data_IF_143353454371
#
_entry.id   IF_143353454371
#
_cell.length_a   1.000
_cell.length_b   1.000
_cell.length_c   1.000
_cell.angle_alpha   90.00
_cell.angle_beta   90.00
_cell.angle_gamma   90.00
#
_symmetry.space_group_name_H-M   'P 1'
#
loop_
_entity.id
_entity.type
_entity.pdbx_description
1 polymer ?
#
# COMPACT_ATOMS: atom_id res chain seq x y z
N UNK A 1 -28.32 -42.99 35.65
CA UNK A 1 -28.16 -41.63 36.72
C UNK A 1 -26.71 -40.41 35.68
N UNK A 2 -27.71 -40.05 34.79
CA UNK A 2 -26.38 -38.72 34.80
C UNK A 2 -26.79 -37.28 35.66
N UNK A 3 -25.48 -37.54 36.29
CA UNK A 3 -25.61 -36.13 36.97
C UNK A 3 -25.65 -34.82 36.38
N UNK A 4 -26.52 -33.94 36.46
CA UNK A 4 -26.09 -32.75 35.64
C UNK A 4 -25.50 -31.71 36.59
N UNK A 5 -24.48 -31.37 36.39
CA UNK A 5 -23.65 -30.19 37.39
C UNK A 5 -24.42 -28.67 36.89
N UNK A 6 -24.73 -28.10 37.98
CA UNK A 6 -25.75 -27.35 37.89
C UNK A 6 -24.92 -25.86 37.56
N UNK A 7 -23.68 -25.97 37.92
CA UNK A 7 -22.55 -25.09 38.07
C UNK A 7 -21.58 -24.63 37.06
N UNK A 8 -21.31 -25.53 35.81
CA UNK A 8 -21.15 -25.29 34.58
C UNK A 8 -22.41 -24.89 33.61
N UNK A 9 -23.71 -24.87 34.00
CA UNK A 9 -25.09 -24.33 33.61
C UNK A 9 -25.28 -23.00 33.43
N UNK A 10 -24.88 -22.73 34.39
CA UNK A 10 -25.03 -21.24 35.47
C UNK A 10 -24.00 -20.38 34.86
N UNK A 11 -22.40 -21.05 34.40
CA UNK A 11 -21.68 -20.13 33.86
C UNK A 11 -21.82 -19.75 32.56
N UNK A 12 -22.52 -20.96 32.18
CA UNK A 12 -22.41 -21.02 30.33
C UNK A 12 -23.71 -19.64 30.26
N UNK A 13 -25.11 -19.87 31.09
CA UNK A 13 -25.87 -18.86 31.06
C UNK A 13 -25.37 -17.56 31.12
N UNK A 14 -24.83 -17.56 32.05
CA UNK A 14 -24.19 -15.98 32.13
C UNK A 14 -23.10 -15.19 31.38
N UNK A 15 -22.17 -16.10 30.75
CA UNK A 15 -21.62 -15.99 29.71
C UNK A 15 -22.53 -15.58 28.31
N UNK A 16 -23.53 -16.14 28.07
CA UNK A 16 -24.70 -15.92 27.09
C UNK A 16 -25.28 -14.89 27.08
N UNK A 17 -25.46 -14.29 28.21
CA UNK A 17 -26.79 -13.22 28.64
C UNK A 17 -25.25 -11.98 28.47
N UNK A 18 -23.87 -12.17 28.98
CA UNK A 18 -23.08 -10.82 28.64
C UNK A 18 -22.43 -10.93 27.25
N UNK A 19 -22.41 -12.17 26.35
CA UNK A 19 -22.61 -12.10 24.84
C UNK A 19 -23.59 -11.33 24.42
N UNK A 20 -24.78 -11.16 24.49
CA UNK A 20 -26.09 -10.74 23.57
C UNK A 20 -26.38 -9.37 24.57
N UNK A 21 -26.04 -8.80 25.58
CA UNK A 21 -25.72 -7.10 25.85
C UNK A 21 -25.08 -6.79 25.30
N UNK A 22 -23.64 -7.08 24.45
CA UNK A 22 -22.74 -6.67 23.68
C UNK A 22 -23.09 -6.75 22.09
N UNK A 23 -24.25 -7.20 22.27
CA UNK A 23 -24.24 -6.93 20.73
C UNK A 23 -25.32 -5.74 20.42
N UNK A 24 -26.27 -5.39 21.75
CA UNK A 24 -27.42 -4.36 21.42
C UNK A 24 -26.93 -3.01 21.85
N UNK A 25 -25.53 -2.86 22.53
CA UNK A 25 -24.83 -1.57 22.00
C UNK A 25 -24.56 -0.97 20.82
N UNK A 26 -24.30 -1.72 19.83
CA UNK A 26 -23.87 -1.50 18.69
C UNK A 26 -24.63 -1.03 17.72
N UNK A 27 -26.40 -1.27 17.95
CA UNK A 27 -27.39 -0.62 16.84
C UNK A 27 -27.73 0.96 17.22
N UNK A 28 -27.33 1.41 18.58
CA UNK A 28 -27.71 2.58 18.84
C UNK A 28 -27.10 3.40 17.85
N UNK A 29 -26.05 3.29 17.47
CA UNK A 29 -24.85 4.37 16.74
C UNK A 29 -25.16 4.20 15.19
N UNK A 30 -26.45 3.57 14.63
CA UNK A 30 -26.44 3.53 13.21
C UNK A 30 -27.91 4.71 12.65
N UNK A 31 -27.34 5.85 12.28
CA UNK A 31 -27.69 6.34 11.56
C UNK A 31 -28.60 7.49 12.02
N UNK A 32 -28.51 8.78 11.89
CA UNK A 32 -29.18 9.91 11.71
C UNK A 32 -29.07 10.42 10.24
N UNK A 33 -29.68 9.75 8.92
CA UNK A 33 -29.23 10.53 7.70
C UNK A 33 -29.25 12.28 7.83
N UNK A 34 -28.20 12.33 7.51
CA UNK A 34 -27.86 13.93 7.16
C UNK A 34 -28.65 14.02 5.95
N UNK A 35 -29.54 14.83 5.61
CA UNK A 35 -30.05 15.49 4.49
C UNK A 35 -28.90 16.43 3.88
N UNK A 36 -29.92 16.41 2.48
CA UNK A 36 -28.42 16.19 1.47
C UNK A 36 -28.80 17.77 1.60
N UNK A 37 -27.48 18.57 1.93
CA UNK A 37 -27.48 20.27 1.66
C UNK A 37 -27.55 20.61 0.29
N UNK A 38 -28.46 21.12 -0.27
CA UNK A 38 -28.52 21.76 -1.26
C UNK A 38 -27.02 22.52 -1.83
N UNK A 39 -26.72 22.00 -2.66
CA UNK A 39 -25.77 22.59 -3.31
C UNK A 39 -25.70 24.25 -3.78
N UNK A 40 -24.87 25.05 -3.75
CA UNK A 40 -25.39 26.33 -3.75
C UNK A 40 -25.34 26.76 -5.74
N UNK A 41 -26.07 27.62 -6.35
CA UNK A 41 -25.67 27.58 -7.51
C UNK A 41 -24.61 28.03 -8.29
N UNK A 42 -24.37 27.71 -9.12
CA UNK A 42 -22.90 27.83 -9.62
C UNK A 42 -22.61 29.87 -9.95
N UNK A 43 -21.74 30.35 -9.81
CA UNK A 43 -21.50 31.56 -10.01
C UNK A 43 -21.45 32.08 -11.16
N UNK A 44 -22.35 33.17 -11.72
CA UNK A 44 -22.27 33.62 -13.09
C UNK A 44 -20.85 34.18 -13.59
N UNK A 45 -20.50 34.15 -14.39
CA UNK A 45 -19.12 34.85 -14.36
C UNK A 45 -19.75 35.35 -15.61
N UNK A 46 -19.51 36.83 -15.65
CA UNK A 46 -19.79 37.99 -16.66
C UNK A 46 -18.48 37.80 -17.55
N UNK A 47 -18.63 37.85 -18.95
CA UNK A 47 -17.08 38.12 -19.35
C UNK A 47 -16.11 39.02 -19.16
N UNK A 48 -14.94 38.84 -19.07
CA UNK A 48 -14.32 40.04 -19.40
C UNK A 48 -14.56 41.05 -20.29
N UNK A 49 -14.82 42.52 -19.66
CA UNK A 49 -14.93 43.25 -20.77
C UNK A 49 -13.49 43.31 -21.47
N UNK A 50 -13.06 43.57 -22.39
CA UNK A 50 -11.77 43.46 -23.37
C UNK A 50 -11.54 44.98 -23.10
N UNK A 51 -10.59 45.63 -22.40
CA UNK A 51 -10.01 47.14 -22.00
C UNK A 51 -8.85 47.05 -21.02
N UNK A 52 -7.75 46.73 -21.51
CA UNK A 52 -6.26 47.37 -21.50
C UNK A 52 -5.67 46.27 -22.45
N UNK A 53 -5.30 47.00 -23.65
CA UNK A 53 -4.64 46.90 -24.52
C UNK A 53 -2.91 47.63 -24.28
N UNK A 54 -2.09 47.73 -23.39
CA UNK A 54 -0.52 47.74 -23.19
C UNK A 54 0.46 47.03 -22.48
N UNK A 55 0.90 46.35 -23.67
CA UNK A 55 2.12 45.89 -23.81
C UNK A 55 2.70 44.85 -22.70
N UNK A 56 2.22 43.57 -22.85
CA UNK A 56 2.96 42.55 -22.32
C UNK A 56 4.32 41.52 -23.50
N UNK A 57 5.30 41.43 -23.42
CA UNK A 57 6.02 40.88 -23.96
C UNK A 57 5.07 39.67 -24.64
N UNK A 58 5.62 39.46 -25.71
CA UNK A 58 5.16 38.78 -27.26
C UNK A 58 5.32 36.85 -26.58
N UNK A 59 4.75 36.58 -25.03
CA UNK A 59 5.25 34.96 -24.62
C UNK A 59 3.97 34.12 -25.67
N UNK A 60 4.90 33.44 -26.45
CA UNK A 60 4.20 32.20 -26.96
C UNK A 60 3.51 31.17 -26.52
N UNK A 61 2.36 31.65 -25.65
CA UNK A 61 1.63 30.34 -25.21
C UNK A 61 0.82 29.71 -26.16
N UNK A 62 1.14 28.04 -25.95
CA UNK A 62 0.48 27.15 -26.41
C UNK A 62 -1.13 27.57 -26.88
N UNK A 63 -1.95 28.07 -27.82
CA UNK A 63 -3.61 28.17 -28.31
C UNK A 63 -4.63 27.19 -26.93
N UNK A 64 -5.51 27.75 -26.81
CA UNK A 64 -6.53 27.61 -25.66
C UNK A 64 -6.84 25.92 -26.44
N UNK A 65 -6.33 25.11 -25.36
CA UNK A 65 -6.44 23.45 -25.72
C UNK A 65 -7.43 23.13 -25.42
N UNK A 66 -8.83 22.94 -26.24
CA UNK A 66 -9.88 22.33 -25.57
C UNK A 66 -9.98 20.99 -25.78
N UNK A 67 -10.76 20.73 -24.94
CA UNK A 67 -10.87 19.15 -24.89
C UNK A 67 -11.80 18.86 -25.36
N UNK A 68 -11.85 17.97 -26.25
CA UNK A 68 -13.29 17.48 -27.46
C UNK A 68 -13.53 16.42 -26.44
N UNK A 69 -15.29 16.68 -26.58
CA UNK A 69 -15.91 15.59 -26.12
C UNK A 69 -15.80 14.26 -26.85
N UNK A 70 -15.90 12.92 -25.95
CA UNK A 70 -15.31 11.77 -26.83
C UNK A 70 -16.79 11.73 -27.53
N UNK A 71 -16.40 11.08 -28.80
CA UNK A 71 -17.78 10.59 -29.74
C UNK A 71 -18.92 10.49 -29.64
N UNK A 72 -19.79 10.95 -29.92
CA UNK A 72 -21.31 10.47 -29.39
C UNK A 72 -21.35 8.91 -30.15
N UNK A 73 -21.29 8.17 -29.44
CA UNK A 73 -21.49 6.44 -30.02
C UNK A 73 -21.11 5.54 -29.70
N UNK A 74 -19.29 5.71 -29.17
CA UNK A 74 -18.62 4.96 -28.49
C UNK A 74 -18.98 4.61 -26.87
N UNK A 75 -19.60 3.35 -26.23
CA UNK A 75 -19.48 3.23 -24.68
C UNK A 75 -18.30 4.17 -23.83
N UNK A 76 -18.08 4.69 -23.11
CA UNK A 76 -17.00 4.88 -22.43
C UNK A 76 -16.60 3.67 -21.59
N UNK A 77 -16.09 3.02 -22.35
CA UNK A 77 -15.40 1.68 -21.13
C UNK A 77 -14.24 2.18 -20.42
N UNK A 78 -14.54 2.51 -18.90
CA UNK A 78 -13.48 3.20 -18.09
C UNK A 78 -12.30 1.68 -17.62
N UNK A 79 -12.51 0.87 -18.29
CA UNK A 79 -11.69 -0.39 -18.17
C UNK A 79 -10.84 -1.13 -19.11
N UNK A 80 -11.02 -0.10 -20.38
CA UNK A 80 -10.40 -0.30 -21.72
C UNK A 80 -8.82 -0.04 -21.96
N UNK A 81 -8.80 1.29 -20.78
CA UNK A 81 -7.05 1.54 -20.39
C UNK A 81 -6.59 0.43 -19.22
N UNK A 82 -5.27 -0.78 -19.83
CA UNK A 82 -4.22 -0.76 -19.47
C UNK A 82 -3.00 -0.01 -19.62
N UNK A 83 -2.59 -0.17 -18.65
CA UNK A 83 -1.15 0.54 -18.07
C UNK A 83 0.24 -0.47 -19.87
N UNK A 84 0.20 -0.07 -20.03
CA UNK A 84 1.15 -0.79 -21.05
C UNK A 84 2.60 -1.04 -20.62
N UNK A 85 2.74 0.16 -19.54
CA UNK A 85 4.07 -0.39 -18.57
C UNK A 85 3.95 -1.13 -17.15
N UNK A 86 4.39 -1.92 -17.60
CA UNK A 86 4.73 -3.30 -16.23
C UNK A 86 5.92 -2.50 -15.72
N UNK A 87 6.21 -2.16 -14.58
CA UNK A 87 7.42 -1.93 -14.16
C UNK A 87 8.39 -3.07 -13.95
N UNK A 88 9.50 -3.48 -14.20
CA UNK A 88 10.44 -4.49 -14.03
C UNK A 88 10.72 -4.96 -12.45
N UNK A 89 10.75 -5.68 -12.07
CA UNK A 89 11.16 -6.20 -10.64
C UNK A 89 12.69 -5.15 -10.59
N UNK A 90 12.52 -4.33 -8.71
CA UNK A 90 13.34 -3.39 -8.62
C UNK A 90 14.10 -4.48 -7.33
N UNK A 91 15.07 -3.80 -7.26
CA UNK A 91 15.90 -4.04 -5.80
C UNK A 91 14.91 -3.45 -4.57
N UNK A 92 14.31 -2.86 -4.45
CA UNK A 92 13.49 -2.13 -3.60
C UNK A 92 11.90 -2.99 -3.06
N UNK A 93 11.91 -3.58 -4.63
CA UNK A 93 10.87 -5.03 -3.51
C UNK A 93 10.93 -6.26 -3.07
N UNK A 94 11.94 -5.68 -2.74
CA UNK A 94 12.38 -7.05 -1.60
C UNK A 94 12.86 -6.59 -0.40
N UNK A 95 13.11 -5.35 0.07
CA UNK A 95 13.11 -4.58 1.30
C UNK A 95 11.96 -3.67 1.66
N UNK A 96 11.49 -3.33 0.46
CA UNK A 96 9.98 -2.53 0.81
C UNK A 96 8.29 -3.28 -0.02
N UNK A 97 8.01 -3.86 1.04
CA UNK A 97 6.84 -4.04 0.47
C UNK A 97 5.78 -3.06 0.64
N UNK A 98 5.12 -2.01 -0.71
CA UNK A 98 4.41 -1.41 -0.19
C UNK A 98 3.24 -1.72 0.24
N UNK A 99 2.34 -1.04 1.25
CA UNK A 99 1.14 -1.71 2.00
C UNK A 99 -0.09 -1.94 0.76
N UNK A 100 -0.98 -2.72 1.16
CA UNK A 100 -2.17 -3.65 0.02
C UNK A 100 -2.86 -2.25 -0.36
N UNK A 101 -3.02 -2.37 -1.22
CA UNK A 101 -4.68 -1.60 -2.02
C UNK A 101 -5.69 -1.55 -1.70
N UNK A 102 -6.34 -0.58 -1.70
CA UNK A 102 -7.84 -0.69 -0.96
C UNK A 102 -8.67 -1.73 -1.86
N UNK A 103 -8.31 -1.58 -2.64
CA UNK A 103 -8.84 -3.20 -3.72
C UNK A 103 -8.76 -4.36 -3.05
N UNK A 104 -7.40 -4.60 -2.76
CA UNK A 104 -6.69 -5.67 -2.31
C UNK A 104 -7.49 -6.14 -0.60
N UNK A 105 -7.49 -5.08 0.23
CA UNK A 105 -8.22 -5.13 1.23
C UNK A 105 -9.33 -5.88 1.00
N UNK A 106 -10.51 -5.26 -0.20
CA UNK A 106 -11.69 -5.85 -0.26
C UNK A 106 -11.85 -6.73 -0.31
N UNK A 107 -10.96 -7.64 -1.49
CA UNK A 107 -11.01 -8.55 -1.88
C UNK A 107 -10.86 -9.73 -1.12
N UNK A 108 -10.00 -8.94 0.02
CA UNK A 108 -9.27 -10.02 1.02
C UNK A 108 -10.10 -10.26 1.95
N UNK A 109 -11.23 -9.39 2.31
CA UNK A 109 -12.25 -9.88 3.56
C UNK A 109 -12.32 -8.61 4.24
N UNK A 110 -11.73 -7.34 3.47
CA UNK A 110 -11.76 -5.76 4.02
C UNK A 110 -11.11 -5.78 5.32
N UNK A 111 -11.16 -4.41 5.85
CA UNK A 111 -9.80 -3.68 6.72
C UNK A 111 -10.11 -5.12 8.22
N UNK A 112 -11.28 -5.88 8.49
CA UNK A 112 -11.63 -6.35 9.54
C UNK A 112 -10.71 -7.64 9.75
N UNK A 113 -10.68 -8.06 8.11
CA UNK A 113 -9.99 -9.08 8.40
C UNK A 113 -8.64 -9.21 8.15
N UNK A 114 -7.95 -7.90 7.35
CA UNK A 114 -6.81 -7.72 7.07
C UNK A 114 -6.14 -7.46 8.95
N UNK A 115 -7.01 -6.76 10.13
CA UNK A 115 -6.95 -6.63 11.37
C UNK A 115 -6.57 -7.38 11.87
N UNK A 116 -7.43 -8.90 12.15
CA UNK A 116 -7.39 -10.20 12.38
C UNK A 116 -6.18 -10.24 11.82
N UNK A 117 -5.45 -10.93 11.23
CA UNK A 117 -4.44 -11.15 10.58
C UNK A 117 -3.52 -10.30 11.25
N UNK A 118 -3.40 -9.11 11.09
CA UNK A 118 -2.44 -8.17 11.58
C UNK A 118 -2.18 -8.54 13.32
N UNK A 119 -3.09 -8.50 13.87
CA UNK A 119 -3.01 -8.72 15.63
C UNK A 119 -2.67 -10.08 15.92
N UNK A 120 -3.14 -11.32 15.12
CA UNK A 120 -2.38 -12.67 14.58
C UNK A 120 -1.08 -12.77 14.91
N UNK A 121 -0.40 -11.96 13.67
CA UNK A 121 1.23 -12.01 13.18
C UNK A 121 1.75 -11.01 14.53
N UNK A 122 1.11 -10.23 15.19
CA UNK A 122 1.82 -9.69 16.23
C UNK A 122 2.07 -10.03 17.70
N UNK A 123 0.70 -10.79 17.78
CA UNK A 123 0.77 -12.01 18.69
C UNK A 123 1.54 -13.13 19.13
N UNK A 124 1.67 -13.52 17.67
CA UNK A 124 3.12 -14.67 17.33
C UNK A 124 4.35 -14.30 17.83
N UNK A 125 4.35 -13.10 17.27
CA UNK A 125 6.27 -12.33 17.44
C UNK A 125 6.03 -11.82 18.89
N UNK A 126 5.12 -11.28 19.85
CA UNK A 126 5.12 -11.32 20.78
C UNK A 126 5.81 -12.53 21.71
N UNK A 127 4.67 -14.07 21.68
CA UNK A 127 5.17 -14.95 21.93
C UNK A 127 6.83 -15.82 21.67
N UNK A 128 6.97 -15.43 20.47
CA UNK A 128 8.22 -15.66 19.76
C UNK A 128 9.47 -15.05 20.84
N UNK A 129 9.21 -14.02 20.64
CA UNK A 129 10.22 -13.04 21.40
C UNK A 129 10.04 -13.15 23.52
N UNK A 130 9.28 -13.96 23.86
CA UNK A 130 8.85 -14.69 25.15
C UNK A 130 9.44 -15.63 25.55
N UNK A 131 8.97 -16.90 24.31
CA UNK A 131 9.93 -18.01 24.25
C UNK A 131 11.31 -18.15 24.04
N UNK A 132 11.88 -16.72 23.71
CA UNK A 132 13.55 -17.24 23.04
C UNK A 132 13.39 -18.54 22.16
N UNK A 133 12.11 -18.62 21.36
CA UNK A 133 11.81 -19.48 20.37
C UNK A 133 13.49 -19.13 19.17
N UNK A 134 14.23 -20.16 18.80
CA UNK A 134 15.58 -19.58 17.23
C UNK A 134 14.83 -19.05 16.09
N UNK A 135 14.82 -17.86 16.00
CA UNK A 135 14.43 -17.48 14.62
C UNK A 135 15.28 -17.48 13.30
N UNK A 136 14.33 -17.72 12.56
CA UNK A 136 14.62 -18.77 11.60
C UNK A 136 15.71 -17.81 10.55
N UNK A 137 16.73 -17.17 11.32
CA UNK A 137 17.83 -16.39 10.77
C UNK A 137 18.42 -17.31 9.54
N UNK A 138 18.46 -16.49 8.55
CA UNK A 138 18.81 -17.20 6.84
C UNK A 138 20.75 -16.90 7.25
N UNK A 139 21.36 -18.37 7.59
CA UNK A 139 22.38 -17.84 7.86
C UNK A 139 23.25 -16.78 6.43
N UNK A 140 23.91 -15.78 7.58
CA UNK A 140 24.56 -14.98 5.89
C UNK A 140 25.21 -15.70 5.20
N UNK A 141 25.51 -16.55 4.22
CA UNK A 141 26.26 -17.00 2.98
C UNK A 141 26.51 -15.93 2.34
N UNK A 142 27.42 -15.68 3.06
CA UNK A 142 28.83 -14.77 2.09
C UNK A 142 28.63 -14.83 0.44
N UNK A 143 28.23 -13.82 -0.03
CA UNK A 143 28.12 -13.98 -1.04
C UNK A 143 29.22 -14.43 -1.65
N UNK A 144 29.20 -15.21 -3.07
CA UNK A 144 30.55 -15.32 -3.81
C UNK A 144 30.86 -13.62 -4.54
N UNK A 145 32.00 -13.85 -4.53
CA UNK A 145 32.17 -12.12 -5.19
C UNK A 145 31.68 -11.77 -6.93
N UNK A 146 31.62 -10.96 -7.46
CA UNK A 146 30.57 -11.14 -8.42
C UNK A 146 32.22 -11.51 -9.64
N UNK A 147 32.14 -11.93 -10.32
CA UNK A 147 33.15 -12.34 -11.63
C UNK A 147 33.32 -11.05 -12.30
N UNK A 148 34.36 -10.43 -11.96
CA UNK A 148 35.08 -9.32 -12.59
C UNK A 148 35.06 -10.03 -14.26
N UNK A 149 34.71 -8.75 -15.49
CA UNK A 149 34.68 -9.15 -16.38
C UNK A 149 36.42 -8.80 -17.07
N UNK A 150 37.25 -9.35 -18.04
CA UNK A 150 38.36 -9.22 -18.01
C UNK A 150 38.88 -7.71 -18.25
N UNK A 151 37.43 -6.80 -18.80
CA UNK A 151 38.72 -5.41 -18.46
C UNK A 151 38.64 -4.60 -17.12
N UNK A 152 36.87 -5.32 -16.33
CA UNK A 152 37.74 -4.97 -15.34
C UNK A 152 38.82 -5.58 -14.27
N UNK A 153 39.45 -6.52 -14.31
CA UNK A 153 40.35 -7.61 -13.82
C UNK A 153 41.41 -6.49 -14.49
N UNK A 154 41.46 -6.08 -15.39
CA UNK A 154 42.53 -5.30 -15.93
C UNK A 154 42.65 -3.80 -15.30
N UNK A 155 41.45 -3.33 -15.13
CA UNK A 155 41.50 -1.89 -14.65
C UNK A 155 42.08 -2.32 -12.87
N UNK A 156 41.43 -3.47 -12.12
CA UNK A 156 41.71 -3.51 -10.86
C UNK A 156 43.81 -3.61 -10.74
N UNK A 157 44.17 -4.64 -11.47
CA UNK A 157 45.61 -4.91 -11.43
C UNK A 157 46.32 -3.35 -11.80
N UNK A 158 45.99 -2.48 -12.81
CA UNK A 158 46.90 -1.05 -12.87
C UNK A 158 46.22 -0.60 -11.64
N UNK A 159 45.15 -0.43 -10.95
CA UNK A 159 45.35 0.18 -9.50
C UNK A 159 45.92 -0.89 -8.54
N UNK A 160 45.82 -1.74 -9.01
CA UNK A 160 46.83 -2.20 -7.81
C UNK A 160 48.52 -2.23 -7.70
N UNK A 161 48.83 -2.31 -9.01
CA UNK A 161 50.75 -1.91 -9.33
C UNK A 161 50.40 -0.42 -8.75
N UNK A 162 49.82 0.73 -9.02
CA UNK A 162 50.04 2.07 -8.00
C UNK A 162 50.08 1.92 -6.88
N UNK A 163 48.88 0.97 -5.82
CA UNK A 163 49.28 1.21 -4.73
C UNK A 163 49.96 0.15 -4.13
N UNK A 164 51.15 -0.39 -4.80
CA UNK A 164 52.24 -0.83 -3.79
C UNK A 164 52.35 -2.31 -3.95
N UNK A 165 50.94 -3.35 -4.86
CA UNK A 165 51.33 -4.57 -4.85
C UNK A 165 50.87 -5.60 -4.26
N UNK A 166 49.44 -5.31 -3.20
CA UNK A 166 48.71 -6.54 -2.41
C UNK A 166 48.14 -6.91 -2.65
N UNK A 167 47.68 -6.78 -3.90
CA UNK A 167 47.03 -7.70 -4.79
C UNK A 167 47.24 -9.20 -5.24
N UNK A 168 47.31 -10.05 -4.26
CA UNK A 168 47.83 -11.37 -4.47
C UNK A 168 46.32 -12.54 -3.87
N UNK A 169 45.66 -12.67 -4.41
CA UNK A 169 44.51 -13.75 -4.82
C UNK A 169 44.60 -14.21 -3.68
N UNK A 170 44.36 -14.24 -2.57
CA UNK A 170 44.05 -15.40 -1.52
C UNK A 170 42.87 -16.47 -1.79
N UNK A 171 43.35 -17.48 -1.89
CA UNK A 171 42.65 -18.41 -2.19
C UNK A 171 41.69 -18.89 -1.06
#
# INVERSE_FOLDING_TARGET
MHTADPTGRRLRTMLAIALLATCANVQAQQAAPAAPAAAPPPPSVAPPSTSDAAAQPDIQTLGEVRALPPDEGEPLDLYRFKNPVSPPPNRFDKDWRPPPSVEQVSQSGGYIALGVYYLAGKAAKGLHALTGGPDQVQAAVARPPPQLSEAELQRAMKVCAEQGGGCAAGQ
#
